data_IF_856088906997
#
_entry.id   IF_856088906997
#
_cell.length_a   1.000
_cell.length_b   1.000
_cell.length_c   1.000
_cell.angle_alpha   90.00
_cell.angle_beta   90.00
_cell.angle_gamma   90.00
#
_symmetry.space_group_name_H-M   'P 1'
#
loop_
_entity.id
_entity.type
_entity.pdbx_description
1 polymer ?
#
# COMPACT_ATOMS: atom_id res chain seq x y z
N UNK A 1 -11.88 1.95 11.89
CA UNK A 1 -10.84 2.52 10.73
C UNK A 1 -11.91 2.76 9.74
N UNK A 2 -12.34 1.90 9.03
CA UNK A 2 -13.83 2.24 7.73
C UNK A 2 -14.36 3.80 8.14
N UNK A 3 -14.77 3.55 9.87
CA UNK A 3 -15.60 4.43 10.13
C UNK A 3 -14.93 5.69 10.38
N UNK A 4 -13.85 6.09 10.31
CA UNK A 4 -12.78 7.51 10.51
C UNK A 4 -12.35 7.64 8.82
N UNK A 5 -12.57 7.15 7.93
CA UNK A 5 -12.38 7.16 6.77
C UNK A 5 -11.31 7.01 6.01
N UNK A 6 -10.84 5.41 6.63
CA UNK A 6 -9.35 4.48 6.17
C UNK A 6 -10.25 3.80 5.48
N UNK A 7 -9.36 3.65 4.20
CA UNK A 7 -9.31 2.15 3.41
C UNK A 7 -8.43 1.59 4.29
N UNK A 8 -8.87 0.01 4.32
CA UNK A 8 -8.20 -1.21 5.05
C UNK A 8 -7.96 -2.38 3.91
N UNK A 9 -6.48 -1.90 3.52
CA UNK A 9 -6.22 -2.68 2.27
C UNK A 9 -5.15 -4.30 3.12
N UNK A 10 -5.92 -5.37 2.62
CA UNK A 10 -5.41 -6.65 2.57
C UNK A 10 -3.87 -6.72 1.48
N UNK A 11 -2.88 -6.95 2.03
CA UNK A 11 -1.60 -7.23 0.67
C UNK A 11 -1.35 -8.78 0.50
N UNK A 12 -1.96 -9.52 -0.14
CA UNK A 12 -2.59 -10.99 0.18
C UNK A 12 -2.68 -10.84 -1.62
N UNK A 13 -1.91 -12.41 -1.83
CA UNK A 13 -2.09 -13.11 -3.35
C UNK A 13 -3.59 -13.21 -3.38
N UNK A 14 -4.72 -13.27 -3.79
CA UNK A 14 -6.16 -13.53 -4.00
C UNK A 14 -6.20 -13.73 -5.43
N UNK A 15 -7.24 -14.43 -5.83
CA UNK A 15 -7.87 -14.64 -7.33
C UNK A 15 -8.65 -13.03 -7.72
N UNK A 16 -8.59 -12.23 -6.56
CA UNK A 16 -9.05 -11.04 -7.09
C UNK A 16 -8.47 -9.56 -6.27
N UNK A 17 -7.00 -10.00 -6.24
CA UNK A 17 -5.94 -9.01 -6.01
C UNK A 17 -5.90 -8.18 -6.87
N UNK A 18 -5.85 -6.83 -7.03
CA UNK A 18 -4.78 -5.48 -7.55
C UNK A 18 -3.58 -5.63 -7.56
N UNK A 19 -2.70 -5.70 -8.63
CA UNK A 19 -1.50 -5.60 -8.76
C UNK A 19 -1.12 -4.10 -7.99
N UNK A 20 0.06 -4.36 -7.09
CA UNK A 20 0.42 -3.16 -6.83
C UNK A 20 0.83 -1.74 -7.32
N UNK A 21 1.20 -2.29 -8.45
CA UNK A 21 1.58 -1.30 -9.76
C UNK A 21 0.52 -0.87 -10.24
N UNK A 22 -0.32 -1.01 -9.77
CA UNK A 22 -1.92 0.07 -10.94
C UNK A 22 -3.27 0.15 -10.00
N UNK A 23 -2.51 -0.20 -8.33
CA UNK A 23 -3.20 0.35 -7.55
C UNK A 23 -2.53 1.51 -6.99
N UNK A 24 -3.67 2.70 -7.08
CA UNK A 24 -3.52 4.05 -6.66
C UNK A 24 -4.45 3.70 -5.05
N UNK A 25 -3.11 4.37 -4.10
CA UNK A 25 -3.03 4.19 -2.45
C UNK A 25 -4.33 5.67 -2.23
N UNK A 26 -5.14 5.43 -1.05
CA UNK A 26 -5.49 6.47 -0.94
C UNK A 26 -4.62 7.24 0.15
N UNK A 27 -4.76 8.35 0.92
CA UNK A 27 -4.11 8.78 1.66
C UNK A 27 -4.31 8.58 3.18
N UNK A 28 -5.57 7.89 3.10
CA UNK A 28 -6.00 7.41 4.59
C UNK A 28 -5.70 5.68 4.69
N UNK A 29 -4.98 4.89 4.41
CA UNK A 29 -4.61 3.94 4.55
C UNK A 29 -4.45 2.50 5.59
N UNK A 30 -5.01 1.91 5.60
CA UNK A 30 -4.40 1.00 6.99
C UNK A 30 -4.08 -0.40 5.66
N UNK A 31 -2.50 -0.45 6.08
CA UNK A 31 -2.28 -2.06 5.64
C UNK A 31 -2.35 -2.90 6.82
N UNK A 32 -3.16 -4.33 5.98
CA UNK A 32 -2.77 -5.07 6.82
C UNK A 32 -2.10 -6.41 5.98
N UNK A 33 -0.68 -7.03 6.89
CA UNK A 33 -0.14 -7.89 6.20
C UNK A 33 -0.81 -9.01 6.84
N UNK A 34 -0.57 -9.90 5.96
CA UNK A 34 -0.81 -12.00 6.95
C UNK A 34 0.22 -12.30 7.26
N UNK A 35 -0.05 -13.29 8.02
CA UNK A 35 1.26 -14.11 9.14
C UNK A 35 1.79 -14.88 8.14
N UNK A 36 3.44 -15.46 8.34
CA UNK A 36 3.84 -16.26 7.58
C UNK A 36 3.57 -17.44 7.81
N UNK A 37 3.61 -18.14 6.41
CA UNK A 37 3.01 -19.11 6.09
C UNK A 37 1.74 -19.09 6.09
N UNK A 38 0.90 -18.55 6.50
CA UNK A 38 -0.73 -18.35 6.63
C UNK A 38 -1.09 -17.27 5.92
N UNK A 39 -0.47 -16.42 5.59
CA UNK A 39 -1.72 -15.38 4.68
C UNK A 39 -2.03 -14.65 5.60
N UNK A 40 -3.28 -13.92 5.44
CA UNK A 40 -4.50 -12.91 5.66
C UNK A 40 -5.53 -13.79 5.80
N UNK A 41 -5.92 -14.39 7.03
CA UNK A 41 -6.97 -15.61 7.38
C UNK A 41 -8.23 -15.49 6.71
N UNK A 42 -9.11 -15.91 6.29
CA UNK A 42 -10.38 -16.44 5.13
C UNK A 42 -11.34 -15.47 5.65
N UNK A 43 -11.62 -15.42 7.13
CA UNK A 43 -12.56 -14.81 7.57
C UNK A 43 -12.35 -13.33 7.84
N UNK A 44 -11.11 -12.95 7.62
CA UNK A 44 -10.88 -11.47 7.69
C UNK A 44 -10.82 -10.89 6.07
N UNK A 45 -10.56 -11.82 4.91
CA UNK A 45 -10.61 -11.00 3.18
C UNK A 45 -12.00 -10.21 3.56
N UNK A 46 -12.88 -11.04 4.25
CA UNK A 46 -14.36 -9.94 3.59
C UNK A 46 -14.66 -8.62 4.14
N UNK A 47 -13.46 -8.13 5.21
CA UNK A 47 -13.63 -7.30 5.98
C UNK A 47 -12.64 -6.41 5.42
N UNK A 48 -11.95 -6.29 4.71
CA UNK A 48 -10.52 -5.36 3.44
C UNK A 48 -11.94 -4.94 2.76
N UNK A 49 -11.63 -3.66 2.35
CA UNK A 49 -11.85 -2.65 1.03
C UNK A 49 -11.57 -3.51 -0.07
N UNK A 50 -9.94 -3.61 0.08
CA UNK A 50 -9.27 -4.81 -1.55
C UNK A 50 -7.99 -5.60 -0.49
N UNK A 51 -7.86 -6.37 -1.59
CA UNK A 51 -6.70 -6.90 -1.83
C UNK A 51 -6.02 -6.49 -2.62
N UNK A 52 -4.46 -6.04 -2.17
CA UNK A 52 -3.19 -5.38 -3.49
C UNK A 52 -2.50 -6.86 -3.15
N UNK A 53 -2.20 -7.16 -4.24
CA UNK A 53 -0.72 -8.03 -4.65
C UNK A 53 0.57 -7.42 -4.44
N UNK A 54 1.47 -8.03 -4.55
CA UNK A 54 3.20 -7.93 -5.18
C UNK A 54 3.12 -8.62 -6.27
N UNK A 55 3.14 -8.42 -7.75
CA UNK A 55 2.85 -9.69 -8.56
C UNK A 55 4.30 -10.16 -8.73
N UNK A 56 4.63 -11.41 -8.56
CA UNK A 56 5.92 -12.36 -8.53
C UNK A 56 6.12 -12.71 -9.76
N UNK A 57 7.35 -12.88 -10.31
CA UNK A 57 7.77 -14.45 -11.42
C UNK A 57 8.71 -15.90 -10.45
N UNK A 58 7.92 -16.84 -11.18
CA UNK A 58 8.97 -17.99 -10.68
C UNK A 58 8.35 -19.13 -9.60
N UNK A 59 8.64 -19.45 -8.97
CA UNK A 59 8.45 -20.68 -8.53
C UNK A 59 7.85 -21.10 -6.64
N UNK A 60 8.43 -19.44 -6.18
CA UNK A 60 8.13 -19.54 -4.83
C UNK A 60 7.27 -18.90 -4.73
N UNK A 61 6.01 -19.70 -3.25
CA UNK A 61 4.92 -19.62 -3.21
C UNK A 61 4.53 -17.49 -3.05
N UNK A 62 5.61 -17.43 -2.02
CA UNK A 62 5.38 -15.63 -1.71
C UNK A 62 6.82 -14.90 -1.51
N UNK A 63 6.82 -14.05 -1.24
CA UNK A 63 7.75 -13.22 -0.66
C UNK A 63 7.63 -12.97 0.90
N UNK A 64 8.94 -12.80 1.51
CA UNK A 64 9.15 -12.60 3.25
C UNK A 64 8.03 -11.35 3.53
N UNK A 65 7.37 -11.47 4.45
CA UNK A 65 5.95 -10.62 5.02
C UNK A 65 6.64 -9.14 4.85
N UNK A 66 8.23 -9.16 5.88
CA UNK A 66 8.52 -8.20 5.84
C UNK A 66 9.03 -7.35 4.65
N UNK A 67 9.50 -7.91 3.79
CA UNK A 67 9.80 -7.40 2.24
C UNK A 67 8.75 -7.13 1.88
N UNK A 68 7.18 -7.59 1.45
CA UNK A 68 6.16 -7.24 0.94
C UNK A 68 6.02 -5.54 1.81
N UNK A 69 6.08 -5.98 3.13
CA UNK A 69 5.80 -4.39 3.73
C UNK A 69 6.37 -3.34 3.50
N UNK A 70 8.06 -3.97 2.93
CA UNK A 70 8.69 -2.75 2.83
C UNK A 70 8.57 -2.14 0.97
N UNK A 71 8.06 -3.09 0.19
CA UNK A 71 7.41 -3.00 -0.66
C UNK A 71 6.11 -2.01 -0.99
N UNK A 72 4.89 -2.50 -0.25
CA UNK A 72 4.01 -1.68 -0.21
C UNK A 72 4.38 -0.13 0.44
N UNK A 73 5.09 -0.07 1.98
CA UNK A 73 5.58 1.16 2.52
C UNK A 73 5.97 2.53 1.20
N UNK A 74 7.20 1.61 0.13
CA UNK A 74 7.63 2.37 -0.41
C UNK A 74 6.82 2.90 -1.42
N UNK A 75 6.02 2.00 -2.40
CA UNK A 75 4.95 2.72 -3.41
C UNK A 75 4.20 3.28 -2.76
N UNK A 76 3.42 3.25 -1.51
CA UNK A 76 2.75 4.57 -0.88
C UNK A 76 3.26 5.95 -1.02
N UNK A 77 4.71 5.74 -0.25
CA UNK A 77 5.61 6.73 0.01
C UNK A 77 5.84 7.41 -1.42
N UNK A 78 5.78 6.88 -2.34
CA UNK A 78 6.36 7.50 -3.57
C UNK A 78 5.18 8.11 -4.19
N UNK A 79 3.57 7.55 -4.25
CA UNK A 79 2.86 8.01 -4.80
C UNK A 79 2.34 9.30 -3.83
N UNK A 80 3.05 9.29 -2.60
CA UNK A 80 2.29 10.60 -2.12
C UNK A 80 3.68 11.60 -1.55
N UNK A 81 4.69 10.91 -1.92
CA UNK A 81 5.81 12.12 -2.05
C UNK A 81 5.71 13.33 -2.64
N UNK A 82 5.33 13.15 -3.56
CA UNK A 82 4.59 14.39 -4.75
C UNK A 82 3.48 15.35 -4.30
N UNK A 83 2.49 15.02 -4.06
CA UNK A 83 1.85 15.59 -3.20
C UNK A 83 2.52 16.75 -1.85
N UNK A 84 3.15 16.16 -1.33
CA UNK A 84 3.96 17.26 -0.51
C UNK A 84 5.18 18.81 -0.73
N UNK A 85 5.29 18.08 -2.18
CA UNK A 85 6.06 19.33 -2.89
C UNK A 85 5.67 20.65 -3.35
N UNK A 86 4.19 20.91 -3.23
CA UNK A 86 3.71 22.29 -3.67
C UNK A 86 3.18 22.97 -2.58
N UNK A 87 3.17 23.17 -1.26
CA UNK A 87 3.17 24.09 -0.65
C UNK A 87 4.31 25.22 -1.16
N UNK A 88 3.89 26.53 -1.75
CA UNK A 88 4.41 27.24 -2.24
C UNK A 88 5.62 27.78 -1.68
N UNK A 89 6.89 27.30 -2.26
CA UNK A 89 8.11 28.07 -2.15
C UNK A 89 7.49 30.07 -2.36
N UNK A 90 8.03 30.94 -1.40
CA UNK A 90 7.69 32.23 -1.49
C UNK A 90 8.82 32.54 -2.37
N UNK A 91 7.92 33.16 -3.39
CA UNK A 91 9.79 33.91 -4.69
C UNK A 91 10.44 34.92 -3.14
N UNK A 92 11.74 34.32 -3.31
CA UNK A 92 13.09 34.77 -2.57
C UNK A 92 13.17 36.32 -3.27
N UNK A 93 12.69 37.02 -2.49
CA UNK A 93 13.12 38.51 -2.75
C UNK A 93 14.29 38.26 -3.23
N UNK A 94 15.03 38.97 -4.47
CA UNK A 94 16.66 39.21 -4.61
C UNK A 94 16.58 40.57 -3.94
N UNK A 95 17.98 40.16 -2.90
CA UNK A 95 18.09 41.76 -2.35
C UNK A 95 19.02 42.60 -3.62
N UNK A 96 19.26 43.78 -3.25
CA UNK A 96 19.72 44.50 -4.21
C UNK A 96 21.04 44.55 -4.59
#
# INVERSE_FOLDING_TARGET
MQTQGYAVIGIEQTSASVSIAEYAFPPRAVVVLGSEGHGIPAAILPLLDVCVEVPQYGVIRSLNVHVTGAIVMYEYTRQHLMTRGRAAIPAAQTPP
#
